data_IF_501431077037
#
_entry.id   IF_501431077037
#
_cell.length_a   1.000
_cell.length_b   1.000
_cell.length_c   1.000
_cell.angle_alpha   90.00
_cell.angle_beta   90.00
_cell.angle_gamma   90.00
#
_symmetry.space_group_name_H-M   'P 1'
#
loop_
_entity.id
_entity.type
_entity.pdbx_description
1 polymer ?
#
# COMPACT_ATOMS: atom_id res chain seq x y z
N UNK A 1 4.22 16.58 -12.90
CA UNK A 1 3.86 16.09 -11.61
C UNK A 1 2.68 15.82 -12.37
N UNK A 2 1.74 14.81 -12.37
CA UNK A 2 0.36 14.76 -12.88
C UNK A 2 -0.54 14.79 -12.14
N UNK A 3 -0.06 15.13 -11.04
CA UNK A 3 -1.16 15.94 -9.38
C UNK A 3 -2.29 17.15 -10.06
N UNK A 4 -1.88 17.65 -10.94
CA UNK A 4 -3.05 19.16 -10.97
C UNK A 4 -3.84 18.26 -12.55
N UNK A 5 -3.49 17.19 -13.07
CA UNK A 5 -3.78 17.04 -14.20
C UNK A 5 -5.02 16.02 -14.26
N UNK A 6 -6.19 16.37 -14.11
CA UNK A 6 -7.13 16.17 -13.20
C UNK A 6 -7.59 14.75 -14.43
N UNK A 7 -7.18 14.57 -15.54
CA UNK A 7 -7.72 13.63 -16.56
C UNK A 7 -6.65 12.35 -16.52
N UNK A 8 -5.61 12.46 -15.67
CA UNK A 8 -4.67 11.88 -15.44
C UNK A 8 -4.82 10.83 -14.17
N UNK A 9 -5.44 9.93 -14.12
CA UNK A 9 -5.64 8.63 -13.24
C UNK A 9 -4.55 8.16 -12.45
N UNK A 10 -4.20 8.86 -10.99
CA UNK A 10 -3.47 8.12 -10.34
C UNK A 10 -3.61 6.84 -9.48
N UNK A 11 -2.97 5.33 -10.01
CA UNK A 11 -3.22 4.32 -9.01
C UNK A 11 -2.25 4.11 -8.15
N UNK A 12 -2.30 3.98 -7.03
CA UNK A 12 -1.06 3.62 -6.17
C UNK A 12 -1.35 1.79 -6.01
N UNK A 13 -0.16 1.47 -5.95
CA UNK A 13 -0.49 -0.86 -5.41
C UNK A 13 0.11 -0.96 -4.40
N UNK A 14 -0.33 -1.58 -3.43
CA UNK A 14 0.05 -1.75 -1.92
C UNK A 14 0.44 -3.34 -2.43
N UNK A 15 1.10 -3.56 -1.39
CA UNK A 15 1.82 -5.49 -1.65
C UNK A 15 0.34 -5.87 -0.33
N UNK A 16 -0.28 -6.77 -1.06
CA UNK A 16 -1.07 -7.88 -0.21
C UNK A 16 -0.75 -8.76 0.48
N UNK A 17 0.54 -8.77 0.36
CA UNK A 17 0.86 -10.67 0.72
C UNK A 17 0.52 -11.82 0.51
N UNK A 18 0.12 -12.54 1.72
CA UNK A 18 -0.93 -13.48 1.78
C UNK A 18 -2.37 -13.70 1.36
N UNK A 19 -2.55 -12.33 0.83
CA UNK A 19 -3.93 -11.87 0.61
C UNK A 19 -4.44 -10.93 2.23
N UNK A 20 -5.34 -9.64 1.26
CA UNK A 20 -5.97 -8.71 1.97
C UNK A 20 -6.85 -9.52 3.27
N UNK A 21 -7.51 -10.62 3.11
CA UNK A 21 -8.21 -11.32 4.26
C UNK A 21 -7.49 -11.91 5.43
N UNK A 22 -6.32 -12.04 5.42
CA UNK A 22 -5.32 -12.69 6.22
C UNK A 22 -4.86 -11.11 6.90
N UNK A 23 -3.82 -11.32 8.01
CA UNK A 23 -2.93 -10.91 8.96
C UNK A 23 -1.52 -10.48 8.02
N UNK A 24 -1.74 -10.97 7.09
CA UNK A 24 0.14 -11.08 6.44
C UNK A 24 -0.47 -10.25 4.75
N UNK A 25 -0.28 -8.97 5.02
CA UNK A 25 -0.40 -8.16 4.25
C UNK A 25 0.41 -6.69 4.91
N UNK A 26 0.81 -5.61 3.73
CA UNK A 26 1.24 -4.37 4.14
C UNK A 26 0.34 -3.14 3.07
N UNK A 27 -0.96 -3.57 3.07
CA UNK A 27 -2.15 -2.86 2.16
C UNK A 27 -2.28 -1.69 2.95
N UNK A 28 -1.45 -0.62 3.44
CA UNK A 28 -1.83 0.47 4.26
C UNK A 28 -2.66 1.51 4.72
N UNK A 29 -3.25 1.78 3.22
CA UNK A 29 -4.08 2.93 2.51
C UNK A 29 -5.74 1.92 2.68
N UNK A 30 -5.27 0.87 2.42
CA UNK A 30 -6.54 0.25 1.54
C UNK A 30 -7.15 0.01 3.14
N UNK A 31 -6.36 -0.79 3.75
CA UNK A 31 -7.02 -0.93 5.33
C UNK A 31 -6.97 -0.90 6.57
N UNK A 32 -5.38 0.13 6.77
CA UNK A 32 -5.21 0.50 8.21
C UNK A 32 -6.15 1.80 8.87
N UNK A 33 -5.76 2.27 9.31
CA UNK A 33 -6.15 3.21 9.88
C UNK A 33 -5.26 5.01 10.40
N UNK A 34 -6.20 5.76 10.72
CA UNK A 34 -5.28 7.36 11.04
C UNK A 34 -4.23 6.87 11.69
N UNK A 35 -3.26 7.49 12.59
CA UNK A 35 -2.37 6.74 13.55
C UNK A 35 -0.97 8.03 13.53
N UNK A 36 -0.46 7.74 14.34
CA UNK A 36 1.35 8.57 14.06
C UNK A 36 2.34 7.64 14.79
N UNK A 37 3.28 7.66 13.60
CA UNK A 37 4.28 6.68 13.73
C UNK A 37 5.33 7.52 12.92
N UNK A 38 6.84 7.49 13.49
CA UNK A 38 8.16 8.02 12.47
C UNK A 38 7.98 9.49 12.37
N UNK A 39 7.04 10.14 13.44
CA UNK A 39 7.20 11.43 12.92
C UNK A 39 6.32 12.37 12.23
N UNK A 40 5.11 11.54 11.76
CA UNK A 40 4.23 12.00 10.86
C UNK A 40 2.75 11.27 10.96
N UNK A 41 1.63 12.13 11.08
CA UNK A 41 0.37 11.21 10.76
C UNK A 41 0.35 11.11 9.57
N UNK A 42 -0.20 9.78 9.80
CA UNK A 42 -0.76 9.13 8.13
C UNK A 42 -1.22 7.47 8.61
N UNK A 43 -1.74 7.11 7.45
CA UNK A 43 -2.83 5.83 7.90
C UNK A 43 -0.88 4.74 8.34
N UNK A 44 -1.42 3.57 8.91
CA UNK A 44 -1.31 2.57 9.98
C UNK A 44 -1.70 1.93 9.34
N UNK A 45 -0.94 0.10 9.60
CA UNK A 45 -1.47 -0.82 10.20
C UNK A 45 -1.30 -1.06 11.72
N UNK A 46 -1.79 -0.87 12.29
CA UNK A 46 -1.90 -1.25 13.81
C UNK A 46 -3.66 -1.15 14.43
N UNK A 47 -3.49 -1.93 15.88
CA UNK A 47 -4.60 -2.49 16.21
C UNK A 47 -5.37 -1.76 16.91
N UNK A 48 -6.60 -1.46 16.36
CA UNK A 48 -7.73 -0.35 16.58
C UNK A 48 -7.88 0.43 18.19
N UNK A 49 -7.79 -0.62 18.90
CA UNK A 49 -7.92 0.14 20.61
C UNK A 49 -6.57 -0.38 21.21
N UNK A 50 -6.01 -0.45 20.81
CA UNK A 50 -4.40 -0.22 21.38
C UNK A 50 -3.18 0.60 20.17
N UNK A 51 -3.23 0.80 19.58
CA UNK A 51 -2.55 1.84 18.81
C UNK A 51 -1.41 0.98 18.46
N UNK A 52 -1.34 -0.43 18.79
CA UNK A 52 0.31 -0.98 18.82
C UNK A 52 0.36 -1.32 16.86
N UNK A 53 1.11 -1.15 16.57
CA UNK A 53 1.78 -1.36 15.00
C UNK A 53 1.45 -2.79 15.00
N UNK A 54 1.16 -3.32 13.78
CA UNK A 54 0.87 -4.54 13.28
C UNK A 54 2.35 -4.88 12.88
N UNK A 55 2.77 -6.36 12.43
CA UNK A 55 3.41 -6.84 12.19
C UNK A 55 2.98 -6.73 10.48
N UNK A 56 3.98 -6.73 9.05
CA UNK A 56 3.22 -6.64 7.99
C UNK A 56 4.02 -7.92 6.81
N UNK A 57 3.48 -8.02 6.24
CA UNK A 57 4.04 -8.99 4.96
C UNK A 57 3.84 -8.73 3.52
N UNK A 58 5.35 -9.04 2.67
CA UNK A 58 5.09 -8.55 1.35
C UNK A 58 6.47 -9.76 0.86
N UNK A 59 6.20 -10.21 -0.08
CA UNK A 59 7.35 -10.98 -0.69
C UNK A 59 8.35 -9.97 -0.90
N UNK A 60 8.53 -8.68 -1.51
CA UNK A 60 9.12 -7.59 -1.57
C UNK A 60 9.59 -7.05 -0.17
N UNK A 61 10.69 -7.20 0.21
CA UNK A 61 10.89 -6.57 1.20
C UNK A 61 11.24 -4.72 1.39
N UNK A 62 11.15 -4.24 0.16
CA UNK A 62 10.76 -3.25 -0.08
C UNK A 62 9.65 -1.94 0.09
N UNK A 63 8.49 -3.28 0.37
CA UNK A 63 7.18 -2.69 0.22
C UNK A 63 6.59 -3.24 1.89
N UNK A 64 7.41 -4.39 2.35
CA UNK A 64 7.25 -4.39 4.01
C UNK A 64 7.47 -3.42 5.03
N UNK A 65 5.64 -2.51 5.20
CA UNK A 65 6.16 -1.43 5.80
C UNK A 65 4.58 -1.36 6.64
N UNK A 66 4.50 -1.25 7.70
CA UNK A 66 2.68 -1.10 8.30
C UNK A 66 2.50 1.08 8.52
N UNK A 67 3.11 1.78 7.46
CA UNK A 67 3.10 2.81 6.91
C UNK A 67 3.00 3.38 5.87
N UNK A 68 2.82 4.71 5.62
CA UNK A 68 2.97 5.31 4.32
C UNK A 68 2.88 6.68 4.76
N UNK A 69 3.73 7.09 3.35
CA UNK A 69 4.28 9.07 3.37
C UNK A 69 2.47 9.72 3.41
N UNK A 70 2.58 10.76 4.07
CA UNK A 70 1.10 11.46 4.66
C UNK A 70 0.99 12.06 3.20
N UNK A 71 1.24 12.19 2.16
CA UNK A 71 1.24 12.92 1.01
C UNK A 71 -0.03 12.05 0.41
N UNK A 72 0.41 10.39 0.11
CA UNK A 72 -0.54 9.42 -0.28
C UNK A 72 -1.56 9.51 0.54
N UNK A 73 -1.73 9.46 1.60
CA UNK A 73 -2.66 9.64 2.86
C UNK A 73 -3.99 10.80 2.54
N UNK A 74 -3.37 12.30 2.03
CA UNK A 74 -3.89 12.91 1.44
C UNK A 74 -4.53 13.24 0.03
N UNK A 75 -3.85 12.65 -1.01
CA UNK A 75 -3.92 12.10 -2.28
C UNK A 75 -5.22 10.99 -2.31
N UNK A 76 -5.43 9.90 -1.16
CA UNK A 76 -6.27 8.85 -0.69
C UNK A 76 -7.76 10.03 -0.65
N UNK A 77 -7.52 10.69 0.71
CA UNK A 77 -8.52 11.37 1.13
C UNK A 77 -9.23 12.27 0.56
N UNK A 78 -8.52 12.72 -0.44
CA UNK A 78 -9.07 14.04 -1.70
C UNK A 78 -9.35 12.95 -2.69
N UNK A 79 -9.43 12.15 -2.68
CA UNK A 79 -10.12 11.18 -3.72
C UNK A 79 -9.20 11.33 -5.33
N UNK A 80 -8.04 11.99 -5.36
CA UNK A 80 -7.12 12.34 -6.17
C UNK A 80 -6.49 11.16 -6.65
N UNK A 81 -5.89 10.27 -5.94
CA UNK A 81 -5.22 8.69 -6.18
C UNK A 81 -6.88 7.59 -5.55
N UNK A 82 -6.14 6.52 -6.41
CA UNK A 82 -6.62 5.29 -6.08
C UNK A 82 -5.76 5.00 -5.65
N UNK A 83 -6.38 3.58 -4.71
CA UNK A 83 -4.93 3.07 -3.81
C UNK A 83 -5.66 1.24 -3.98
N UNK A 84 -5.25 0.58 -4.68
CA UNK A 84 -5.33 -0.72 -5.05
C UNK A 84 -4.35 -1.78 -4.33
N UNK A 85 -4.36 -3.10 -4.41
CA UNK A 85 -3.85 -3.86 -3.80
C UNK A 85 -3.51 -5.26 -4.83
N UNK A 86 -1.83 -5.25 -4.70
CA UNK A 86 -1.53 -6.58 -5.43
C UNK A 86 -0.82 -7.41 -4.63
N UNK A 87 -1.07 -9.01 -4.47
CA UNK A 87 -0.84 -10.26 -3.76
C UNK A 87 0.30 -10.87 -4.47
N UNK A 88 1.44 -10.86 -3.36
CA UNK A 88 2.69 -12.00 -3.60
C UNK A 88 2.59 -12.75 -4.81
N UNK A 89 1.35 -13.96 -4.76
CA UNK A 89 1.33 -14.43 -6.66
C UNK A 89 1.37 -13.73 -7.99
N UNK A 90 0.21 -12.27 -7.63
CA UNK A 90 0.12 -11.32 -8.83
C UNK A 90 1.83 -11.01 -9.22
N UNK A 91 1.81 -10.55 -7.78
CA UNK A 91 3.27 -9.80 -8.16
C UNK A 91 4.47 -10.45 -8.91
N UNK A 92 4.59 -12.28 -8.40
CA UNK A 92 5.88 -13.00 -8.63
C UNK A 92 5.19 -13.44 -10.74
N UNK A 93 3.85 -13.31 -11.09
CA UNK A 93 3.04 -13.48 -12.07
C UNK A 93 3.46 -12.12 -13.07
N UNK A 94 3.58 -11.08 -12.57
CA UNK A 94 3.53 -9.95 -13.73
C UNK A 94 5.14 -9.85 -13.24
N UNK A 95 6.30 -10.31 -12.76
CA UNK A 95 7.75 -10.26 -12.53
C UNK A 95 7.55 -11.47 -13.67
N UNK A 96 7.11 -12.58 -14.04
CA UNK A 96 7.41 -13.42 -15.02
C UNK A 96 7.26 -13.36 -16.27
N UNK A 97 5.81 -12.40 -16.18
CA UNK A 97 5.84 -12.18 -17.51
C UNK A 97 6.70 -11.49 -18.12
N UNK A 98 6.86 -10.10 -17.14
CA UNK A 98 7.75 -8.88 -17.82
C UNK A 98 9.19 -9.47 -18.50
N UNK A 99 9.94 -10.74 -17.90
CA UNK A 99 11.27 -11.10 -17.62
C UNK A 99 10.73 -12.11 -19.50
N UNK A 100 10.08 -13.20 -19.42
CA UNK A 100 9.38 -13.64 -20.57
C UNK A 100 9.42 -13.21 -22.05
N UNK A 101 8.33 -11.57 -21.94
CA UNK A 101 8.00 -10.99 -22.94
C UNK A 101 8.69 -9.92 -23.20
N UNK A 102 9.53 -9.11 -22.24
CA UNK A 102 10.22 -7.75 -22.64
C UNK A 102 11.86 -7.52 -21.97
N UNK A 103 12.41 -8.87 -21.38
CA UNK A 103 13.39 -8.65 -20.63
C UNK A 103 13.93 -8.10 -19.57
#
# INVERSE_FOLDING_TARGET
AFVPDKEVKLIGVEAGGDGINTSRHSATLCLGTPGVLHGTRTYLLQHDKSGQINETHSISAGLDYPGVGPEHAWLKDSGRAQYVVADDKQALEGFKMMCSSEG
#
